data_IF_182254931129
#
_entry.id   IF_182254931129
#
_cell.length_a   1.000
_cell.length_b   1.000
_cell.length_c   1.000
_cell.angle_alpha   90.00
_cell.angle_beta   90.00
_cell.angle_gamma   90.00
#
_symmetry.space_group_name_H-M   'P 1'
#
loop_
_entity.id
_entity.type
_entity.pdbx_description
1 polymer ?
#
# COMPACT_ATOMS: atom_id res chain seq x y z
N UNK A 1 -3.02 -6.67 -7.36
CA UNK A 1 -1.91 -6.72 -9.10
C UNK A 1 -0.32 -6.52 -8.31
N UNK A 2 0.50 -8.39 -8.70
CA UNK A 2 1.63 -8.28 -7.79
C UNK A 2 2.86 -7.94 -9.60
N UNK A 3 3.71 -6.82 -8.67
CA UNK A 3 4.63 -6.36 -9.84
C UNK A 3 5.89 -7.64 -9.74
N UNK A 4 6.39 -8.09 -11.11
CA UNK A 4 7.27 -8.88 -11.61
C UNK A 4 8.35 -8.40 -11.51
N UNK A 5 9.63 -9.06 -10.93
CA UNK A 5 10.59 -8.75 -10.37
C UNK A 5 11.66 -9.60 -10.96
N UNK A 6 13.06 -8.92 -12.65
CA UNK A 6 13.78 -9.71 -12.97
C UNK A 6 14.91 -9.16 -12.35
N UNK A 7 16.02 -9.88 -11.79
CA UNK A 7 17.45 -9.69 -11.21
C UNK A 7 18.27 -10.40 -12.34
N UNK A 8 18.92 -9.56 -12.48
CA UNK A 8 20.29 -10.49 -13.02
C UNK A 8 21.64 -9.90 -12.37
N UNK A 9 23.07 -10.74 -12.07
CA UNK A 9 23.89 -10.47 -12.32
C UNK A 9 25.01 -9.83 -12.47
N UNK A 10 25.69 -8.21 -12.48
CA UNK A 10 26.55 -8.18 -13.34
C UNK A 10 27.37 -7.56 -12.89
N UNK A 11 28.71 -8.20 -12.41
CA UNK A 11 30.09 -8.02 -11.68
C UNK A 11 29.82 -7.32 -10.00
N UNK A 12 29.88 -6.93 -9.37
CA UNK A 12 29.49 -6.83 -8.21
C UNK A 12 27.96 -6.14 -7.96
N UNK A 13 27.56 -5.93 -8.84
CA UNK A 13 26.14 -5.56 -8.82
C UNK A 13 25.11 -6.34 -9.34
N UNK A 14 23.92 -6.08 -8.58
CA UNK A 14 22.39 -6.67 -9.00
C UNK A 14 21.54 -6.03 -9.69
N UNK A 15 21.07 -5.95 -11.36
CA UNK A 15 20.53 -5.20 -11.64
C UNK A 15 18.63 -5.65 -11.79
N UNK A 16 18.16 -5.41 -11.08
CA UNK A 16 16.98 -4.70 -10.51
C UNK A 16 16.08 -4.22 -12.05
N UNK A 17 15.29 -4.74 -12.21
CA UNK A 17 13.83 -4.28 -13.18
C UNK A 17 12.73 -4.77 -12.99
N UNK A 18 11.58 -4.10 -12.47
CA UNK A 18 10.09 -4.63 -11.93
C UNK A 18 9.45 -4.33 -13.90
N UNK A 19 8.38 -4.95 -13.30
CA UNK A 19 7.36 -4.95 -14.72
C UNK A 19 6.07 -4.99 -13.70
N UNK A 20 5.56 -3.93 -13.83
CA UNK A 20 4.06 -3.72 -13.36
C UNK A 20 3.11 -3.54 -14.61
N UNK A 21 1.91 -4.16 -14.75
CA UNK A 21 0.77 -4.25 -15.40
C UNK A 21 0.15 -2.69 -15.35
N UNK A 22 -0.48 -2.18 -16.55
CA UNK A 22 -1.12 -1.24 -16.38
C UNK A 22 -2.77 -1.11 -16.92
N UNK A 23 -3.56 -0.99 -16.64
CA UNK A 23 -4.82 -0.21 -16.61
C UNK A 23 -4.52 0.19 -18.37
N UNK A 24 -5.16 0.63 -19.20
CA UNK A 24 -5.04 0.78 -20.41
C UNK A 24 -5.19 2.17 -20.22
N UNK A 25 -3.58 3.39 -20.67
CA UNK A 25 -3.56 4.28 -21.11
C UNK A 25 -2.84 4.00 -22.34
N UNK A 26 -3.31 4.15 -23.51
CA UNK A 26 -2.29 4.57 -24.52
C UNK A 26 -0.39 4.48 -24.70
N UNK A 27 -0.78 3.74 -25.95
CA UNK A 27 0.37 2.62 -27.07
C UNK A 27 1.19 2.06 -26.55
N UNK A 28 1.43 0.90 -26.15
CA UNK A 28 2.07 -0.41 -25.82
C UNK A 28 1.89 -1.56 -25.44
N UNK A 29 1.67 -2.76 -26.30
CA UNK A 29 1.52 -3.80 -25.58
C UNK A 29 2.59 -4.50 -24.43
N UNK A 30 2.26 -4.62 -22.88
CA UNK A 30 2.84 -4.36 -22.20
C UNK A 30 4.07 -3.45 -21.54
N UNK A 31 3.59 -2.13 -21.36
CA UNK A 31 3.95 -0.91 -20.97
C UNK A 31 5.04 -0.44 -19.90
N UNK A 32 4.35 -1.26 -18.72
CA UNK A 32 5.27 -0.84 -17.32
C UNK A 32 6.89 -1.70 -16.81
N UNK A 33 7.65 -1.24 -17.70
CA UNK A 33 8.91 -2.33 -17.45
C UNK A 33 9.45 -0.54 -16.81
N UNK A 34 10.32 -0.84 -15.82
CA UNK A 34 10.93 0.27 -15.08
C UNK A 34 12.51 0.45 -15.61
N UNK A 35 12.82 1.53 -16.03
CA UNK A 35 14.77 1.60 -15.76
C UNK A 35 15.02 0.33 -15.31
N UNK A 36 15.82 0.13 -15.27
CA UNK A 36 17.07 -1.08 -14.68
C UNK A 36 17.55 -0.29 -13.44
N UNK A 37 17.57 -0.66 -12.13
CA UNK A 37 18.51 -0.14 -11.30
C UNK A 37 19.43 -1.30 -11.08
N UNK A 38 20.83 -0.66 -10.75
CA UNK A 38 22.19 -1.33 -10.28
C UNK A 38 22.43 -1.08 -8.98
N UNK A 39 21.82 -1.87 -7.77
CA UNK A 39 22.34 -2.25 -6.50
C UNK A 39 23.40 -2.73 -6.31
N UNK A 40 24.63 -2.43 -5.46
CA UNK A 40 25.77 -2.65 -5.50
C UNK A 40 25.57 -4.05 -4.46
N UNK A 41 26.41 -4.90 -4.50
CA UNK A 41 26.30 -6.41 -3.53
C UNK A 41 26.80 -6.09 -2.10
N UNK A 42 27.82 -4.84 -1.96
CA UNK A 42 27.49 -4.19 -0.81
C UNK A 42 26.86 -3.94 -0.14
N UNK A 43 25.96 -3.06 -0.95
CA UNK A 43 25.19 -2.59 0.04
C UNK A 43 23.49 -3.36 0.35
N UNK A 44 23.58 -4.50 -0.62
CA UNK A 44 22.55 -6.09 -0.34
C UNK A 44 23.42 -6.54 0.70
N UNK A 45 24.58 -6.67 1.13
CA UNK A 45 24.71 -7.33 2.20
C UNK A 45 25.04 -6.00 3.11
N UNK A 46 25.01 -5.20 3.67
CA UNK A 46 25.01 -4.74 4.37
C UNK A 46 23.81 -4.47 4.55
N UNK A 47 22.38 -4.12 3.92
CA UNK A 47 21.15 -4.24 4.39
C UNK A 47 20.74 -5.74 5.11
N UNK A 48 20.98 -6.61 4.55
CA UNK A 48 21.34 -7.34 5.72
C UNK A 48 21.83 -7.62 7.04
N UNK A 49 22.95 -7.10 7.14
CA UNK A 49 23.59 -6.94 8.61
C UNK A 49 22.84 -5.93 9.47
N UNK A 50 22.40 -5.02 9.22
CA UNK A 50 22.11 -3.93 9.61
C UNK A 50 20.43 -4.02 10.50
N UNK A 51 19.78 -3.05 11.53
CA UNK A 51 18.42 -3.29 11.17
C UNK A 51 18.03 -1.76 10.85
N UNK A 52 18.67 -1.62 10.20
CA UNK A 52 18.16 -0.02 9.55
C UNK A 52 18.12 -0.27 7.52
N UNK A 53 17.40 0.68 7.50
CA UNK A 53 17.69 1.37 6.29
C UNK A 53 18.87 1.76 5.58
N UNK A 54 19.23 0.84 4.23
CA UNK A 54 20.68 0.82 3.50
C UNK A 54 19.83 1.94 1.87
N UNK A 55 20.73 3.46 2.04
CA UNK A 55 19.99 3.71 0.59
C UNK A 55 21.23 3.62 0.23
N UNK A 56 21.35 3.24 -1.17
CA UNK A 56 22.29 2.89 -2.25
C UNK A 56 21.44 4.29 -2.79
N UNK A 57 22.46 4.74 -4.05
CA UNK A 57 22.41 5.78 -5.09
C UNK A 57 23.41 5.48 -6.34
N UNK A 58 22.35 6.11 -7.04
CA UNK A 58 23.11 6.34 -8.33
C UNK A 58 22.57 8.08 -8.86
N UNK A 59 23.31 8.55 -10.03
CA UNK A 59 23.12 9.65 -10.08
C UNK A 59 21.85 10.42 -10.60
N UNK A 60 20.95 9.47 -11.12
CA UNK A 60 19.91 9.41 -11.73
C UNK A 60 18.83 8.38 -10.72
N UNK A 61 19.18 7.84 -9.69
CA UNK A 61 18.47 6.83 -9.46
C UNK A 61 18.59 6.58 -7.81
N UNK A 62 17.70 6.17 -6.71
CA UNK A 62 17.70 5.94 -4.94
C UNK A 62 17.56 4.55 -4.88
N UNK A 63 17.74 3.70 -4.68
CA UNK A 63 16.84 2.57 -3.98
C UNK A 63 17.23 2.66 -2.37
N UNK A 64 16.06 2.88 -1.40
CA UNK A 64 16.09 2.33 0.02
C UNK A 64 15.83 0.92 0.28
N UNK A 65 16.90 0.10 0.87
CA UNK A 65 16.57 -1.61 1.23
C UNK A 65 16.59 -1.49 2.87
N UNK A 66 15.36 -2.21 3.28
CA UNK A 66 14.68 -2.49 4.56
C UNK A 66 14.54 -3.66 4.64
N UNK A 67 16.04 -4.70 5.78
CA UNK A 67 15.16 -6.01 5.75
C UNK A 67 14.17 -6.02 6.65
N UNK A 68 13.17 -6.71 7.17
CA UNK A 68 11.99 -7.70 7.93
C UNK A 68 12.35 -8.48 8.31
N UNK A 69 13.61 -8.62 9.44
CA UNK A 69 13.80 -10.18 9.97
C UNK A 69 12.92 -10.80 10.37
N UNK A 70 11.80 -10.54 10.86
CA UNK A 70 10.51 -11.48 11.83
C UNK A 70 10.17 -12.35 10.20
N UNK A 71 9.97 -10.94 9.57
CA UNK A 71 9.25 -11.70 8.21
C UNK A 71 10.02 -12.57 7.42
N UNK A 72 10.81 -12.55 6.88
CA UNK A 72 12.29 -12.41 6.05
C UNK A 72 11.61 -12.09 4.65
N UNK A 73 11.53 -11.17 4.98
CA UNK A 73 11.21 -10.07 3.94
C UNK A 73 12.31 -8.81 3.36
N UNK A 74 12.58 -8.92 2.19
CA UNK A 74 12.88 -7.59 2.29
C UNK A 74 12.31 -6.58 1.20
N UNK A 75 12.28 -5.54 2.08
CA UNK A 75 11.59 -4.72 0.95
C UNK A 75 12.76 -3.31 0.29
N UNK A 76 12.13 -2.75 -0.79
CA UNK A 76 13.26 -2.09 -1.84
C UNK A 76 12.33 -0.84 -2.07
N UNK A 77 12.74 -0.09 -1.94
CA UNK A 77 11.87 1.41 -2.32
C UNK A 77 12.76 1.96 -3.38
N UNK A 78 12.45 1.79 -5.15
CA UNK A 78 13.24 2.39 -5.61
C UNK A 78 12.55 3.56 -5.76
N UNK A 79 13.05 4.89 -6.36
CA UNK A 79 12.85 6.19 -6.84
C UNK A 79 13.52 6.30 -8.31
N UNK A 80 12.94 6.50 -9.44
CA UNK A 80 13.49 6.85 -10.56
C UNK A 80 13.33 8.75 -10.82
N UNK A 81 14.27 8.97 -11.55
CA UNK A 81 14.56 10.53 -11.59
C UNK A 81 14.22 11.16 -12.99
N UNK A 82 13.12 10.96 -13.51
CA UNK A 82 13.47 11.71 -15.01
C UNK A 82 12.31 12.82 -14.91
N UNK A 83 13.34 13.74 -14.93
CA UNK A 83 13.16 14.90 -14.91
C UNK A 83 12.10 15.35 -15.83
N UNK A 84 11.10 15.79 -16.02
CA UNK A 84 9.95 16.95 -14.98
C UNK A 84 9.48 15.53 -13.67
N UNK A 85 9.32 14.51 -14.19
CA UNK A 85 8.89 13.09 -13.27
C UNK A 85 9.81 12.29 -12.48
N UNK A 86 8.85 12.30 -11.61
CA UNK A 86 9.46 11.14 -10.00
C UNK A 86 9.11 10.20 -10.32
N UNK A 87 9.28 9.00 -10.55
CA UNK A 87 8.21 7.76 -10.19
C UNK A 87 9.49 6.71 -9.04
N UNK A 88 8.06 5.99 -8.20
CA UNK A 88 8.25 5.61 -7.08
C UNK A 88 7.72 4.01 -7.54
N UNK A 89 8.69 2.93 -6.85
CA UNK A 89 8.34 1.50 -6.90
C UNK A 89 8.51 0.99 -5.85
N UNK A 90 7.64 0.16 -5.00
CA UNK A 90 8.00 -0.72 -3.57
C UNK A 90 7.85 -2.35 -4.05
N UNK A 91 8.71 -2.83 -3.85
CA UNK A 91 8.89 -4.34 -3.90
C UNK A 91 9.36 -4.86 -2.63
N UNK A 92 8.39 -6.23 -2.81
CA UNK A 92 9.00 -7.19 -1.29
C UNK A 92 9.52 -8.61 -1.83
N UNK A 93 10.44 -9.29 -1.55
CA UNK A 93 11.18 -10.39 -1.78
C UNK A 93 11.25 -11.14 -0.15
N UNK A 94 11.67 -12.22 -0.69
CA UNK A 94 12.51 -13.54 0.21
C UNK A 94 13.41 -13.64 0.45
N UNK A 95 13.70 -12.79 1.67
CA UNK A 95 15.44 -12.66 1.41
C UNK A 95 16.18 -13.61 1.69
N UNK A 96 15.97 -14.84 2.77
CA UNK A 96 16.89 -15.70 2.51
C UNK A 96 16.81 -16.38 1.07
N UNK A 97 15.45 -16.34 0.34
CA UNK A 97 15.13 -17.04 -1.06
C UNK A 97 16.59 -16.58 -2.08
N UNK A 98 16.17 -15.03 -1.89
CA UNK A 98 16.78 -13.82 -3.06
C UNK A 98 18.16 -14.05 -2.29
N UNK A 99 18.93 -14.34 -1.00
CA UNK A 99 20.04 -14.03 -0.93
C UNK A 99 20.83 -15.72 -1.54
N UNK A 100 20.35 -16.66 -1.33
CA UNK A 100 20.73 -18.16 -1.54
C UNK A 100 21.24 -18.00 -3.27
N UNK A 101 20.04 -17.34 -3.89
CA UNK A 101 20.36 -17.18 -5.17
C UNK A 101 21.80 -16.30 -5.29
N UNK A 102 21.71 -15.10 -4.85
CA UNK A 102 22.82 -14.14 -5.14
C UNK A 102 24.52 -14.99 -4.54
N UNK A 103 24.32 -15.62 -3.21
CA UNK A 103 25.50 -16.22 -2.79
C UNK A 103 25.88 -17.58 -3.66
N UNK A 104 24.90 -18.32 -4.54
CA UNK A 104 24.66 -19.42 -5.08
C UNK A 104 26.06 -19.09 -6.48
N UNK A 105 26.34 -17.84 -6.94
CA UNK A 105 26.92 -17.25 -8.01
C UNK A 105 26.40 -18.02 -9.41
N UNK A 106 25.25 -18.21 -9.57
CA UNK A 106 24.48 -18.81 -10.52
C UNK A 106 24.57 -17.95 -11.63
N UNK A 107 25.25 -18.32 -13.03
CA UNK A 107 25.01 -17.75 -14.00
C UNK A 107 23.18 -17.63 -14.25
N UNK A 108 22.28 -16.62 -14.47
CA UNK A 108 21.25 -16.78 -15.08
C UNK A 108 20.28 -15.76 -14.75
N UNK A 109 19.08 -15.34 -14.42
CA UNK A 109 18.35 -14.25 -14.28
C UNK A 109 17.31 -15.01 -12.87
N UNK A 110 17.11 -14.12 -12.21
CA UNK A 110 16.20 -14.33 -10.88
C UNK A 110 14.57 -14.18 -11.39
N UNK A 111 13.78 -14.17 -11.33
CA UNK A 111 12.45 -14.27 -11.16
C UNK A 111 11.46 -14.81 -10.48
N UNK A 112 10.80 -13.48 -9.62
CA UNK A 112 9.96 -13.35 -8.72
C UNK A 112 8.83 -12.33 -8.58
N UNK A 113 7.17 -12.89 -8.26
CA UNK A 113 6.39 -11.93 -8.46
C UNK A 113 6.81 -11.66 -6.96
N UNK A 114 6.76 -10.18 -6.93
CA UNK A 114 6.63 -9.32 -5.32
C UNK A 114 5.74 -9.67 -4.75
N UNK A 115 6.20 -10.06 -3.05
CA UNK A 115 4.78 -10.74 -2.05
C UNK A 115 4.34 -8.82 -2.13
N UNK A 116 2.76 -9.69 -2.03
CA UNK A 116 2.04 -8.93 -1.34
C UNK A 116 1.82 -9.02 0.46
N UNK A 117 2.52 -7.65 0.51
CA UNK A 117 2.21 -8.02 2.36
C UNK A 117 0.91 -6.98 2.14
N UNK A 118 0.15 -7.84 2.81
CA UNK A 118 -1.19 -6.79 3.37
C UNK A 118 -1.12 -6.62 4.47
N UNK A 119 -0.71 -5.02 4.61
CA UNK A 119 -0.85 -3.77 5.72
C UNK A 119 -2.32 -3.47 5.65
N UNK A 120 -2.92 -4.68 6.64
CA UNK A 120 -4.62 -4.07 6.82
C UNK A 120 -4.30 -2.25 7.20
N UNK A 121 -5.52 -1.73 6.87
CA UNK A 121 -5.76 -0.52 7.23
C UNK A 121 -5.87 -0.81 9.02
N UNK A 122 -5.77 0.54 9.14
CA UNK A 122 -6.21 0.95 10.80
C UNK A 122 -7.15 1.87 10.83
N UNK A 123 -8.09 1.15 11.21
CA UNK A 123 -9.44 2.14 11.71
C UNK A 123 -8.85 2.29 12.86
N UNK A 124 -9.08 4.06 13.64
CA UNK A 124 -9.26 4.62 15.26
C UNK A 124 -10.77 5.19 15.21
N UNK A 125 -11.61 5.51 16.20
CA UNK A 125 -12.84 5.69 16.72
C UNK A 125 -11.45 6.70 17.73
N UNK A 126 -12.01 7.20 18.17
CA UNK A 126 -12.15 8.39 18.80
C UNK A 126 -13.06 8.61 19.86
N UNK A 127 -13.04 8.82 21.25
CA UNK A 127 -14.16 8.83 22.25
C UNK A 127 -15.44 9.01 21.66
N UNK A 128 -15.43 10.41 20.92
CA UNK A 128 -16.65 10.60 19.91
C UNK A 128 -16.86 10.29 19.19
N UNK A 129 -16.02 9.63 18.40
CA UNK A 129 -16.22 8.30 17.24
C UNK A 129 -16.74 7.51 17.75
N UNK A 130 -16.62 6.73 19.00
CA UNK A 130 -16.68 5.17 19.88
C UNK A 130 -18.25 5.64 20.28
N UNK A 131 -19.20 6.52 20.82
CA UNK A 131 -19.95 6.70 20.95
C UNK A 131 -20.97 6.87 19.96
N UNK A 132 -20.79 7.44 18.65
CA UNK A 132 -21.56 7.05 17.54
C UNK A 132 -21.30 5.64 16.69
N UNK A 133 -20.25 5.13 17.25
CA UNK A 133 -20.15 3.32 17.20
C UNK A 133 -21.34 2.39 18.03
N UNK A 134 -21.67 2.99 18.86
CA UNK A 134 -22.45 2.51 19.85
C UNK A 134 -24.14 2.68 19.49
N UNK A 135 -23.83 3.80 18.53
CA UNK A 135 -25.49 4.44 18.10
C UNK A 135 -25.67 3.46 16.87
N UNK A 136 -24.62 3.17 15.73
CA UNK A 136 -24.49 2.67 14.99
C UNK A 136 -25.03 1.43 14.75
N UNK A 137 -24.14 0.36 15.98
CA UNK A 137 -24.40 -0.73 16.73
C UNK A 137 -26.22 -1.19 17.36
N UNK A 138 -26.60 -0.19 17.68
CA UNK A 138 -27.88 -0.29 18.44
C UNK A 138 -29.28 -0.75 17.48
N UNK A 139 -28.84 -0.18 16.21
CA UNK A 139 -29.60 -0.06 14.89
C UNK A 139 -29.21 -1.61 13.89
N UNK A 140 -29.99 -2.38 13.74
CA UNK A 140 -29.36 -3.49 12.85
C UNK A 140 -29.51 -3.29 11.47
N UNK A 141 -30.31 -2.22 11.16
CA UNK A 141 -30.26 -1.68 9.70
C UNK A 141 -28.85 -1.15 9.33
N UNK A 142 -29.28 -0.34 10.46
CA UNK A 142 -28.03 1.11 10.01
C UNK A 142 -26.15 -0.04 9.87
N UNK A 143 -26.65 -0.83 11.03
CA UNK A 143 -25.76 -1.47 11.64
C UNK A 143 -24.39 -2.53 10.31
N UNK A 144 -25.59 -3.25 9.54
CA UNK A 144 -25.37 -3.87 8.10
C UNK A 144 -24.94 -2.72 7.23
N UNK A 145 -25.22 -1.54 6.89
CA UNK A 145 -24.63 -0.53 5.98
C UNK A 145 -23.47 0.49 6.23
N UNK A 146 -23.34 -0.05 7.50
CA UNK A 146 -21.97 0.88 7.95
C UNK A 146 -20.96 -0.25 7.74
N UNK A 147 -20.76 -1.36 8.28
CA UNK A 147 -20.54 -2.51 8.09
C UNK A 147 -19.61 -2.41 6.28
N UNK A 148 -20.74 -2.30 5.61
CA UNK A 148 -20.68 -2.60 4.24
C UNK A 148 -19.52 -1.53 3.48
N UNK A 149 -20.21 -0.16 4.09
CA UNK A 149 -19.54 1.19 3.50
C UNK A 149 -17.94 1.13 3.78
N UNK A 150 -17.92 0.80 5.36
CA UNK A 150 -16.71 0.32 6.05
C UNK A 150 -16.03 -0.51 5.47
N UNK A 151 -16.38 -2.05 4.52
CA UNK A 151 -15.72 -2.73 4.23
C UNK A 151 -15.17 -2.08 2.75
N UNK A 152 -16.25 -2.01 2.05
CA UNK A 152 -15.81 -1.66 0.79
C UNK A 152 -15.19 -0.49 0.27
N UNK A 153 -14.77 0.71 1.28
CA UNK A 153 -14.21 1.71 1.28
C UNK A 153 -13.28 1.83 2.04
N UNK A 154 -12.76 1.71 3.28
CA UNK A 154 -11.83 2.11 4.20
C UNK A 154 -11.37 1.14 4.63
N UNK A 155 -11.12 -0.63 4.33
CA UNK A 155 -10.39 -1.75 4.38
C UNK A 155 -9.89 -2.28 2.97
N UNK A 156 -10.44 -2.44 2.16
CA UNK A 156 -9.86 -2.75 0.59
C UNK A 156 -8.57 -2.09 0.40
N UNK A 157 -8.42 -1.12 0.65
CA UNK A 157 -6.95 -0.44 0.17
C UNK A 157 -6.17 -0.35 1.07
N UNK A 158 -5.14 -1.42 1.38
CA UNK A 158 -4.54 -1.47 3.04
C UNK A 158 -3.52 -0.47 2.57
N UNK A 159 -2.83 -0.46 4.08
CA UNK A 159 -1.88 0.74 4.20
C UNK A 159 -1.66 2.02 4.93
N UNK A 160 -2.99 2.23 5.34
CA UNK A 160 -3.94 3.81 5.59
C UNK A 160 -4.21 3.71 6.68
N UNK A 161 -4.35 4.58 7.58
CA UNK A 161 -4.90 4.81 8.98
C UNK A 161 -5.49 6.02 8.82
N UNK A 162 -7.01 5.22 9.46
CA UNK A 162 -8.28 6.28 9.08
C UNK A 162 -8.51 6.26 10.45
N UNK A 163 -8.73 7.82 11.47
CA UNK A 163 -9.17 7.99 12.31
C UNK A 163 -10.90 9.02 12.30
N UNK A 164 -11.98 8.52 13.17
CA UNK A 164 -13.30 8.97 13.05
C UNK A 164 -13.17 9.66 14.01
N UNK A 165 -14.79 10.67 13.74
CA UNK A 165 -14.91 11.27 14.71
C UNK A 165 -16.19 11.87 15.07
N UNK A 166 -17.24 11.82 15.59
CA UNK A 166 -18.36 12.35 15.49
C UNK A 166 -18.44 13.66 14.57
N UNK A 167 -19.34 13.62 14.07
CA UNK A 167 -19.60 14.88 12.78
C UNK A 167 -21.29 15.44 13.62
N UNK A 168 -21.34 15.22 14.50
CA UNK A 168 -22.55 15.74 15.50
C UNK A 168 -23.96 15.35 15.08
N UNK A 169 -23.92 14.20 13.88
CA UNK A 169 -25.25 14.32 13.32
C UNK A 169 -25.65 13.32 13.77
N UNK A 170 -26.60 12.35 13.31
CA UNK A 170 -27.20 10.80 14.06
C UNK A 170 -26.58 9.83 12.70
N UNK A 171 -25.75 8.87 13.67
CA UNK A 171 -24.91 7.77 12.25
C UNK A 171 -24.00 8.05 11.62
N UNK A 172 -23.96 9.66 11.29
CA UNK A 172 -22.47 10.60 10.98
C UNK A 172 -21.28 10.17 11.29
N UNK A 173 -20.09 10.37 10.32
CA UNK A 173 -18.68 10.67 11.35
C UNK A 173 -17.89 11.21 10.26
N UNK A 174 -17.29 12.00 10.84
CA UNK A 174 -15.86 12.49 9.96
C UNK A 174 -14.88 12.15 10.35
N UNK A 175 -14.07 11.64 9.12
CA UNK A 175 -12.68 11.31 9.34
C UNK A 175 -11.56 11.45 8.51
N UNK A 176 -10.42 11.10 8.85
CA UNK A 176 -9.15 11.73 8.67
C UNK A 176 -8.60 10.89 8.50
N UNK A 177 -7.33 10.75 7.34
CA UNK A 177 -6.60 9.96 6.70
C UNK A 177 -5.09 10.10 7.14
N UNK A 178 -4.02 9.27 7.50
CA UNK A 178 -2.83 9.88 8.08
C UNK A 178 -1.99 10.63 7.23
N UNK A 179 -2.23 10.85 5.73
CA UNK A 179 -1.81 11.84 4.66
C UNK A 179 -2.91 12.39 4.44
N UNK A 180 -3.30 13.03 5.63
CA UNK A 180 -4.20 14.22 5.17
C UNK A 180 -5.08 14.80 4.32
N UNK A 181 -5.59 12.97 3.32
CA UNK A 181 -7.03 13.22 3.28
C UNK A 181 -8.14 13.29 4.36
N UNK A 182 -9.61 14.34 4.29
CA UNK A 182 -10.28 13.84 5.08
C UNK A 182 -11.96 14.12 4.46
N UNK A 183 -12.68 13.89 5.75
CA UNK A 183 -14.08 13.76 4.93
C UNK A 183 -15.60 13.54 5.62
N UNK A 184 -16.47 13.60 5.31
CA UNK A 184 -17.39 13.13 5.98
C UNK A 184 -18.16 11.38 5.35
N UNK A 185 -18.69 10.79 6.35
CA UNK A 185 -19.21 9.63 5.94
C UNK A 185 -20.83 9.82 6.54
N UNK A 186 -21.68 10.23 5.86
CA UNK A 186 -22.96 11.04 6.02
C UNK A 186 -24.10 9.56 5.50
N UNK A 187 -25.30 9.06 6.59
CA UNK A 187 -26.45 8.44 6.55
C UNK A 187 -27.25 9.57 5.81
N UNK A 188 -27.45 9.06 4.68
CA UNK A 188 -28.69 10.14 3.68
C UNK A 188 -29.66 8.79 4.53
N UNK A 189 -30.96 9.86 5.12
CA UNK A 189 -32.45 9.04 5.35
C UNK A 189 -33.00 9.58 3.93
N UNK A 190 -34.37 9.15 3.43
CA UNK A 190 -35.32 9.13 2.22
C UNK A 190 -36.41 10.49 3.32
N UNK A 191 -36.17 11.51 2.77
CA UNK A 191 -36.70 12.86 2.95
C UNK A 191 -38.29 12.66 3.58
N UNK A 192 -38.99 11.52 2.24
CA UNK A 192 -40.14 11.40 2.56
C UNK A 192 -40.98 10.44 3.66
N UNK A 193 -39.83 9.87 4.24
CA UNK A 193 -39.90 8.76 5.35
C UNK A 193 -38.59 8.42 5.97
N UNK A 194 -38.70 9.69 7.51
CA UNK A 194 -36.62 9.58 7.54
C UNK A 194 -36.72 8.54 8.89
N UNK A 195 -37.95 7.70 9.40
CA UNK A 195 -37.80 6.42 9.94
C UNK A 195 -37.68 5.25 9.07
N UNK A 196 -37.20 5.30 8.12
CA UNK A 196 -37.11 4.12 6.98
C UNK A 196 -35.83 3.96 6.59
N UNK A 197 -35.33 3.05 8.01
CA UNK A 197 -34.01 2.90 7.66
C UNK A 197 -33.84 1.79 6.40
N UNK A 198 -34.79 1.22 6.22
CA UNK A 198 -34.34 0.66 4.82
C UNK A 198 -33.73 0.82 3.62
N UNK A 199 -33.94 2.36 3.69
CA UNK A 199 -33.61 2.84 2.51
C UNK A 199 -32.42 4.08 2.17
N UNK A 200 -32.26 4.33 3.70
CA UNK A 200 -30.90 4.98 3.81
C UNK A 200 -29.60 4.44 3.11
N UNK A 201 -28.94 5.20 3.40
CA UNK A 201 -27.62 4.88 2.16
C UNK A 201 -26.48 5.77 3.23
N UNK A 202 -25.43 5.34 3.09
CA UNK A 202 -24.13 6.30 3.14
C UNK A 202 -23.38 6.47 1.97
N UNK A 203 -22.96 7.61 2.44
CA UNK A 203 -22.20 8.21 0.98
C UNK A 203 -21.09 9.10 1.65
N UNK A 204 -20.10 9.01 1.31
CA UNK A 204 -18.37 9.38 1.39
C UNK A 204 -18.64 10.88 0.26
N UNK A 205 -17.91 12.26 1.49
CA UNK A 205 -18.08 13.09 0.95
C UNK A 205 -16.31 13.23 1.79
N UNK A 206 -15.14 14.50 0.56
CA UNK A 206 -14.32 14.37 0.77
C UNK A 206 -13.64 15.63 0.28
#
# INVERSE_FOLDING_TARGET
MRTLIKVHKSGDFLVFTTYRKGEENSDYRYKGKSTPYYLSLTNFYRAANLNETVIDQDIKHFAALRLFRKEDLMRIEFTFIHLPRCYQDTIYLHYRQFRRWVDSGAEGTYRQLSVEIYTPNRIIFTESGMEKVKEVLSNPFIKRKFIKVMRDWFIVNGGRTYTFYSDFTPYGFFWKESGGLNGGLILHLDYRDPDNYHKAKYDIHT
#
